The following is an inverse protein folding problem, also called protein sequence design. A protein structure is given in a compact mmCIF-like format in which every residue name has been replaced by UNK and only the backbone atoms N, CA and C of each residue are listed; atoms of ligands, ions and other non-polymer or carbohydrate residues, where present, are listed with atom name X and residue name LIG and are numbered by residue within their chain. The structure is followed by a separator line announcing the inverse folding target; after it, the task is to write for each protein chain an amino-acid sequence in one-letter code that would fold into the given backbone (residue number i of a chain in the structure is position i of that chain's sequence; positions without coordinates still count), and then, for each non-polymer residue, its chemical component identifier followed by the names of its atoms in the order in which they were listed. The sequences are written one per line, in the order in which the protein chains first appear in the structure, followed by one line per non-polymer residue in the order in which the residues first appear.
data_IF_948083167426
#
_entry.id   IF_948083167426
#
_cell.length_a   1.000
_cell.length_b   1.000
_cell.length_c   1.000
_cell.angle_alpha   90.00
_cell.angle_beta   90.00
_cell.angle_gamma   90.00
#
_symmetry.space_group_name_H-M   'P 1'
#
loop_
_entity.id
_entity.type
_entity.pdbx_description
1 polymer ?
#
# COMPACT_ATOMS: atom_id res chain seq x y z
N UNK A 1 -10.69 -1.39 -17.50
CA UNK A 1 -9.54 -1.43 -16.27
C UNK A 1 -10.13 -1.72 -14.99
N UNK A 2 -9.36 -1.98 -13.91
CA UNK A 2 -9.65 -1.70 -12.52
C UNK A 2 -8.47 -1.30 -12.29
N UNK A 3 -8.03 -0.50 -10.61
CA UNK A 3 -7.16 -0.05 -9.91
C UNK A 3 -6.72 -1.43 -8.57
N UNK A 4 -5.68 -1.36 -8.78
CA UNK A 4 -5.18 -2.68 -8.11
C UNK A 4 -3.42 -1.91 -7.20
N UNK A 5 -3.31 -2.42 -5.50
CA UNK A 5 -2.80 -1.71 -4.96
C UNK A 5 -1.47 -3.05 -4.16
N UNK A 6 -0.47 -2.65 -4.03
CA UNK A 6 0.61 -4.16 -3.39
C UNK A 6 0.93 -3.32 -1.87
N UNK A 7 0.91 -4.10 -1.13
CA UNK A 7 1.52 -4.30 0.12
C UNK A 7 2.45 -5.01 0.25
N UNK A 8 3.63 -4.38 0.50
CA UNK A 8 4.82 -5.47 0.40
C UNK A 8 5.14 -4.91 1.72
N UNK A 9 5.69 -5.52 2.95
CA UNK A 9 5.97 -5.91 4.13
C UNK A 9 7.14 -6.44 4.69
N UNK A 10 8.06 -5.62 4.69
CA UNK A 10 9.47 -7.05 5.42
C UNK A 10 9.31 -6.05 7.08
N UNK A 11 9.95 -7.62 7.46
CA UNK A 11 10.60 -7.45 8.96
C UNK A 11 11.82 -6.91 9.45
N UNK A 12 12.67 -6.20 9.50
CA UNK A 12 13.79 -6.09 10.20
C UNK A 12 14.09 -5.48 12.05
N UNK A 13 14.52 -6.80 12.15
CA UNK A 13 14.49 -7.00 13.91
C UNK A 13 13.11 -7.47 14.39
N UNK A 14 12.88 -6.15 15.51
CA UNK A 14 10.95 -6.44 16.20
C UNK A 14 10.30 -5.67 15.02
N UNK A 15 10.86 -4.84 14.16
CA UNK A 15 9.73 -3.77 13.50
C UNK A 15 9.61 -4.43 12.73
N UNK A 16 8.02 -3.95 11.78
CA UNK A 16 7.53 -4.33 10.77
C UNK A 16 7.95 -3.09 9.98
N UNK A 17 7.82 -3.06 8.35
CA UNK A 17 8.29 -1.88 7.44
C UNK A 17 7.16 -2.10 6.02
N UNK A 18 6.53 -1.15 5.58
CA UNK A 18 5.97 -1.25 4.16
C UNK A 18 6.64 -0.39 3.34
N UNK A 19 6.63 -1.23 2.27
CA UNK A 19 7.45 -0.43 1.36
C UNK A 19 6.05 0.63 0.43
N UNK A 20 6.99 2.00 0.66
CA UNK A 20 5.94 3.47 -0.56
C UNK A 20 6.69 3.86 -1.60
N UNK A 21 5.92 4.55 -2.27
CA UNK A 21 6.22 5.47 -3.58
C UNK A 21 5.66 6.90 -3.22
N UNK A 22 6.58 7.33 -3.31
CA UNK A 22 6.20 8.99 -3.64
C UNK A 22 5.88 8.95 -5.28
N UNK A 23 4.77 9.63 -5.07
CA UNK A 23 4.28 10.27 -6.69
C UNK A 23 4.88 11.58 -7.25
N UNK A 24 5.13 12.39 -8.18
CA UNK A 24 5.38 13.28 -9.17
C UNK A 24 4.86 14.21 -8.24
N UNK A 25 5.87 15.62 -8.34
CA UNK A 25 5.59 16.47 -7.80
C UNK A 25 4.37 17.17 -8.59
N UNK A 26 3.94 17.26 -9.61
CA UNK A 26 3.31 17.53 -10.07
C UNK A 26 2.11 16.91 -10.63
N UNK A 27 1.04 17.52 -10.95
CA UNK A 27 -0.33 16.00 -11.41
C UNK A 27 -1.66 16.09 -9.75
N UNK A 28 -2.09 15.26 -10.16
CA UNK A 28 -3.37 14.82 -8.91
C UNK A 28 -2.58 14.57 -7.85
N UNK A 29 -2.98 14.51 -6.05
CA UNK A 29 -1.35 14.37 -5.42
C UNK A 29 -0.57 14.61 -5.33
N UNK A 30 0.16 15.41 -6.42
CA UNK A 30 1.55 15.60 -6.34
C UNK A 30 2.51 15.50 -4.99
N UNK A 31 3.01 14.55 -5.17
CA UNK A 31 3.95 14.97 -4.17
C UNK A 31 3.74 13.91 -3.01
N UNK A 32 2.55 13.41 -2.82
CA UNK A 32 2.38 12.16 -1.94
C UNK A 32 2.62 11.14 -1.96
N UNK A 33 2.54 10.24 -0.84
CA UNK A 33 3.05 8.94 -0.89
C UNK A 33 1.84 8.21 -1.14
N UNK A 34 2.80 6.95 -1.26
CA UNK A 34 1.05 5.73 -2.39
C UNK A 34 2.32 4.77 -1.91
N UNK A 35 1.14 3.50 -1.40
CA UNK A 35 1.21 2.51 -2.07
C UNK A 35 1.36 1.81 -3.35
N UNK A 36 2.78 1.08 -3.60
CA UNK A 36 2.47 0.59 -5.42
C UNK A 36 1.38 -0.05 -5.96
N UNK A 37 0.85 0.86 -7.08
CA UNK A 37 -0.07 0.43 -7.48
C UNK A 37 -0.20 0.60 -8.95
N UNK A 38 -1.61 0.33 -9.89
CA UNK A 38 -1.35 -0.17 -10.99
C UNK A 38 -2.93 -0.21 -11.57
N UNK A 39 -3.27 0.18 -12.79
CA UNK A 39 -4.41 0.08 -13.63
C UNK A 39 -4.04 -1.22 -14.29
N UNK A 40 -5.16 -1.80 -14.10
CA UNK A 40 -5.32 -3.68 -14.81
C UNK A 40 -6.20 -3.73 -15.24
N UNK A 41 -5.95 -4.73 -16.35
CA UNK A 41 -7.47 -5.63 -17.04
C UNK A 41 -7.41 -6.80 -16.58
N UNK A 42 -8.55 -7.54 -16.59
CA UNK A 42 -9.23 -9.07 -16.27
C UNK A 42 -8.46 -8.99 -14.77
N UNK A 43 -7.95 -9.92 -14.48
CA UNK A 43 -7.56 -10.70 -13.10
C UNK A 43 -6.74 -9.46 -12.53
N UNK A 44 -7.08 -8.53 -11.28
CA UNK A 44 -6.57 -7.92 -10.95
C UNK A 44 -5.41 -8.48 -9.98
N UNK A 45 -5.09 -9.50 -9.37
CA UNK A 45 -3.68 -9.87 -8.60
C UNK A 45 -2.22 -9.90 -9.83
N UNK A 46 -3.25 -10.54 -11.25
CA UNK A 46 -1.66 -11.04 -12.33
C UNK A 46 -1.59 -9.54 -13.20
N UNK A 47 -2.30 -8.97 -13.00
CA UNK A 47 -2.39 -7.71 -13.84
C UNK A 47 -1.05 -6.52 -12.96
N UNK A 48 -1.43 -7.14 -11.25
CA UNK A 48 -0.86 -6.46 -10.93
C UNK A 48 0.71 -6.48 -10.47
N UNK A 49 1.45 -7.67 -10.93
CA UNK A 49 2.57 -7.81 -11.29
C UNK A 49 2.61 -7.45 -12.05
N UNK A 50 2.53 -7.15 -13.70
CA UNK A 50 3.03 -6.73 -14.59
C UNK A 50 3.05 -4.95 -14.62
N UNK A 51 1.94 -4.30 -13.79
CA UNK A 51 1.80 -3.37 -13.39
C UNK A 51 3.02 -2.59 -12.56
N UNK A 52 3.65 -3.20 -11.52
CA UNK A 52 4.40 -3.29 -10.24
C UNK A 52 5.86 -3.19 -11.32
N UNK A 53 6.07 -3.92 -12.34
CA UNK A 53 6.88 -4.23 -13.08
C UNK A 53 7.49 -3.41 -13.56
N UNK A 54 6.51 -2.92 -14.51
CA UNK A 54 6.70 -1.61 -15.71
C UNK A 54 6.65 -0.28 -14.66
N UNK A 55 5.92 -0.13 -13.95
CA UNK A 55 5.56 0.99 -13.07
C UNK A 55 6.80 2.08 -12.63
N UNK A 56 7.64 0.19 -11.69
CA UNK A 56 8.37 0.36 -10.69
C UNK A 56 9.84 0.18 -10.45
N UNK A 57 10.11 -0.55 -11.82
CA UNK A 57 10.83 -1.42 -11.97
C UNK A 57 11.17 -2.78 -11.21
N UNK A 58 10.09 -3.38 -9.93
CA UNK A 58 10.86 -4.38 -9.35
C UNK A 58 9.87 -5.30 -9.45
N UNK A 59 9.85 -6.54 -8.74
CA UNK A 59 9.18 -7.85 -9.46
C UNK A 59 8.57 -8.44 -8.09
N UNK A 60 7.58 -8.38 -8.18
CA UNK A 60 6.56 -8.97 -6.80
C UNK A 60 5.37 -10.11 -7.01
N UNK A 61 5.11 -11.00 -5.92
CA UNK A 61 3.81 -11.84 -6.08
C UNK A 61 2.82 -11.46 -5.46
N UNK A 62 1.64 -11.07 -6.31
CA UNK A 62 0.36 -10.80 -5.29
C UNK A 62 0.01 -12.06 -4.51
N UNK A 63 -0.59 -12.01 -3.14
CA UNK A 63 -0.72 -13.10 -2.34
C UNK A 63 -2.46 -12.57 -1.98
N UNK A 64 -2.10 -12.87 -0.69
CA UNK A 64 -3.67 -12.70 -0.15
C UNK A 64 -4.22 -11.11 -0.32
N UNK A 65 -5.83 -11.36 -0.69
CA UNK A 65 -6.68 -9.94 -1.14
C UNK A 65 -6.82 -9.59 0.39
N UNK A 66 -6.21 -8.47 0.69
CA UNK A 66 -7.04 -7.74 2.03
C UNK A 66 -8.09 -6.44 1.81
N UNK A 67 -8.84 -7.11 0.50
CA UNK A 67 -10.07 -6.25 0.17
C UNK A 67 -10.15 -5.21 -0.99
N UNK A 68 -10.99 -4.39 -0.37
CA UNK A 68 -11.50 -3.38 -1.25
C UNK A 68 -11.43 -2.27 -0.64
N UNK A 69 -10.52 -1.24 -1.54
CA UNK A 69 -10.65 0.23 -0.89
C UNK A 69 -11.66 1.42 -1.87
N UNK A 70 -12.97 1.90 -1.33
CA UNK A 70 -13.27 2.89 -1.73
C UNK A 70 -13.71 4.35 -1.65
N UNK A 71 -13.03 5.05 -2.69
CA UNK A 71 -13.55 6.64 -2.07
C UNK A 71 -14.16 7.16 -3.50
N UNK A 72 -15.16 7.59 -3.15
CA UNK A 72 -15.50 9.37 -3.90
C UNK A 72 -15.07 10.90 -3.74
N UNK A 73 -14.07 10.91 -5.04
CA UNK A 73 -13.72 12.41 -5.05
C UNK A 73 -15.17 13.11 -5.54
N UNK A 74 -15.39 14.49 -5.54
CA UNK A 74 -16.13 15.05 -6.22
C UNK A 74 -16.58 14.90 -7.41
N UNK A 75 -15.63 14.52 -8.73
CA UNK A 75 -15.95 14.12 -9.94
C UNK A 75 -15.77 13.03 -10.29
N UNK A 76 -15.39 11.77 -9.84
CA UNK A 76 -15.24 10.39 -9.66
C UNK A 76 -15.08 9.57 -8.52
N UNK A 77 -15.18 8.28 -8.49
CA UNK A 77 -15.16 7.15 -7.65
C UNK A 77 -14.14 6.27 -8.21
N UNK A 78 -13.63 5.73 -7.08
CA UNK A 78 -11.92 4.99 -7.27
C UNK A 78 -12.62 3.64 -6.45
N UNK A 79 -12.30 2.57 -7.27
CA UNK A 79 -11.83 1.48 -6.13
C UNK A 79 -10.83 0.56 -6.28
N UNK A 80 -10.35 0.50 -5.65
CA UNK A 80 -8.68 -0.51 -5.47
C UNK A 80 -9.16 -1.86 -4.75
N UNK A 81 -8.61 -2.86 -5.26
CA UNK A 81 -8.48 -3.75 -5.15
C UNK A 81 -7.05 -3.99 -4.44
N UNK A 82 -6.80 -4.43 -2.76
CA UNK A 82 -5.69 -4.51 -2.45
C UNK A 82 -4.75 -5.76 -2.15
N UNK A 83 -3.85 -6.57 -2.34
CA UNK A 83 -2.96 -7.39 -2.11
C UNK A 83 -1.97 -7.48 -1.05
N UNK A 84 -1.76 -8.09 -0.44
CA UNK A 84 -0.69 -8.47 0.49
C UNK A 84 0.07 -9.55 -1.08
N UNK A 85 1.85 -9.16 -0.48
CA UNK A 85 2.41 -9.28 -1.32
C UNK A 85 3.97 -9.58 -1.09
N UNK A 86 4.77 -10.34 -2.08
CA UNK A 86 6.69 -10.39 -1.85
C UNK A 86 6.56 -9.93 -2.71
N UNK A 87 7.81 -9.65 -2.15
CA UNK A 87 9.35 -9.18 -3.43
C UNK A 87 9.81 -10.51 -3.85
N UNK A 88 9.80 -10.73 -4.74
CA UNK A 88 10.66 -11.88 -5.88
C UNK A 88 12.08 -11.66 -5.43
N UNK A 89 12.36 -10.39 -5.52
CA UNK A 89 13.91 -10.16 -5.33
C UNK A 89 13.76 -8.47 -4.78
N UNK A 90 15.72 -8.41 -3.57
CA UNK A 90 15.27 -7.48 -3.06
C UNK A 90 15.24 -5.69 -3.77
N UNK A 91 14.53 -5.09 -3.27
CA UNK A 91 14.54 -3.55 -3.43
C UNK A 91 15.34 -2.85 -3.12
N UNK A 92 16.46 -1.96 -3.94
CA UNK A 92 16.81 -0.85 -2.89
C UNK A 92 16.49 1.05 -3.13
N UNK A 93 15.98 1.54 -2.11
CA UNK A 93 15.46 2.21 -1.69
C UNK A 93 16.19 3.53 -2.51
N UNK A 94 15.29 4.49 -2.62
CA UNK A 94 15.41 5.98 -3.81
C UNK A 94 14.83 6.99 -2.90
N UNK A 95 14.90 8.16 -3.44
CA UNK A 95 14.24 8.92 -3.38
C UNK A 95 12.97 9.06 -3.10
N UNK A 96 12.25 8.74 -4.04
CA UNK A 96 10.89 8.19 -3.90
C UNK A 96 10.67 6.76 -4.13
N UNK A 97 10.95 5.67 -3.51
CA UNK A 97 11.34 4.54 -2.98
C UNK A 97 11.41 4.39 -1.66
N UNK A 98 10.41 3.84 -0.20
CA UNK A 98 11.25 4.02 0.84
C UNK A 98 10.36 2.47 2.00
N UNK A 99 11.46 2.28 2.33
CA UNK A 99 10.51 0.73 3.54
C UNK A 99 10.40 1.88 4.58
N UNK A 100 8.68 1.94 5.17
CA UNK A 100 8.35 3.03 6.24
C UNK A 100 8.22 2.11 6.96
N UNK A 101 8.40 2.22 8.42
CA UNK A 101 8.14 2.25 9.76
C UNK A 101 6.53 1.77 9.27
N UNK A 102 5.75 0.47 10.08
CA UNK A 102 4.54 0.40 10.16
C UNK A 102 3.70 1.54 10.92
N UNK A 103 4.52 1.66 12.34
CA UNK A 103 4.11 3.03 12.75
C UNK A 103 4.24 4.39 12.55
N UNK A 104 5.02 4.20 11.58
CA UNK A 104 5.41 5.55 11.12
C UNK A 104 4.82 5.89 10.01
N UNK A 105 3.79 5.17 9.36
CA UNK A 105 3.00 5.76 8.22
C UNK A 105 2.35 6.48 7.87
N UNK A 106 1.39 6.93 9.66
CA UNK A 106 0.66 7.83 9.54
C UNK A 106 1.08 9.29 9.64
N UNK A 107 2.66 9.43 9.62
CA UNK A 107 3.64 11.03 9.59
C UNK A 107 3.26 10.93 7.84
N UNK A 108 3.33 10.01 6.72
CA UNK A 108 3.60 10.98 5.53
C UNK A 108 1.95 11.30 5.01
N UNK A 109 2.12 11.66 4.03
CA UNK A 109 1.19 12.86 3.39
C UNK A 109 0.54 11.62 2.23
N UNK A 110 -0.15 11.16 2.13
CA UNK A 110 -1.20 10.71 1.58
C UNK A 110 -2.46 11.01 1.20
N UNK A 111 -2.85 10.37 0.18
CA UNK A 111 -4.10 10.44 -0.31
C UNK A 111 -5.25 9.63 0.30
N UNK A 112 -6.61 9.96 0.33
CA UNK A 112 -7.40 9.19 0.82
C UNK A 112 -7.48 7.18 0.57
N UNK A 113 -7.30 6.68 0.08
CA UNK A 113 -7.52 5.71 -0.74
C UNK A 113 -5.74 5.29 0.27
N UNK A 114 -4.69 5.65 0.10
CA UNK A 114 -3.33 4.62 1.06
C UNK A 114 -3.89 5.09 2.40
N UNK A 115 -3.93 6.00 2.75
CA UNK A 115 -4.29 6.56 4.40
C UNK A 115 -5.22 5.28 4.87
N UNK A 116 -6.28 4.83 3.89
CA UNK A 116 -7.34 3.96 3.98
C UNK A 116 -6.93 2.33 4.24
N UNK A 117 -5.81 2.41 2.72
CA UNK A 117 -4.73 1.16 3.20
C UNK A 117 -4.17 0.89 4.36
N UNK A 118 -3.34 2.10 4.65
CA UNK A 118 -2.08 2.35 5.83
C UNK A 118 -2.88 1.76 7.69
N UNK A 119 -4.15 2.52 7.62
CA UNK A 119 -4.96 1.57 8.61
C UNK A 119 -5.39 0.34 8.93
N UNK A 120 -5.57 -0.32 7.77
CA UNK A 120 -6.00 -1.24 7.72
C UNK A 120 -4.87 -2.21 7.86
N UNK A 121 -3.23 -1.77 7.58
CA UNK A 121 -2.36 -3.05 7.55
C UNK A 121 -1.65 -2.90 9.33
N UNK A 122 -1.76 -1.25 9.95
CA UNK A 122 -1.46 -0.82 11.15
C UNK A 122 -1.65 -2.47 12.13
N UNK A 123 -0.86 -2.52 12.85
CA UNK A 123 -0.88 -2.85 13.99
C UNK A 123 -1.95 -2.41 14.83
N UNK A 124 -3.31 -2.92 15.31
CA UNK A 124 -4.65 -2.98 16.11
C UNK A 124 -3.53 -2.84 17.20
N UNK A 125 -3.27 -1.44 17.88
CA UNK A 125 -2.87 -1.91 19.35
C UNK A 125 -3.87 -3.03 20.42
N UNK A 126 -3.49 -3.73 20.63
CA UNK A 126 -4.06 -4.18 21.28
C UNK A 126 -4.02 -3.89 22.78
N UNK A 127 -4.75 -2.72 22.96
CA UNK A 127 -5.47 -2.03 23.85
C UNK A 127 -6.87 -2.88 25.13
N UNK A 128 -6.01 -3.19 26.11
CA UNK A 128 -6.30 -3.94 27.28
C UNK A 128 -7.78 -4.79 27.05
N UNK A 129 -6.92 -6.13 27.23
CA UNK A 129 -8.55 -7.24 28.23
C UNK A 129 -8.27 -5.76 28.85
N UNK A 130 -9.75 -5.70 28.79
CA UNK A 130 -10.66 -5.49 30.17
C UNK A 130 -11.29 -6.24 31.36
N UNK A 131 -10.04 -6.55 32.01
CA UNK A 131 -10.81 -7.61 33.48
C UNK A 131 -12.61 -7.09 33.58
N UNK A 132 -12.31 -8.50 33.80
CA UNK A 132 -13.80 -8.62 34.85
C UNK A 132 -13.82 -7.18 35.99
N UNK A 133 -14.82 -6.85 36.40
CA UNK A 133 -15.32 -7.41 37.56
C UNK A 133 -16.67 -6.01 37.87
N UNK A 134 -17.27 -5.92 38.99
CA UNK A 134 -17.61 -7.35 39.38
C UNK A 134 -18.97 -8.16 39.29
#
# INVERSE_FOLDING_TARGET
HVHAAIVLVAKIGNSRYALLSKRPSHGLLGGMWEFPNGRVEGDPARGLTKAIKLGYGFSVRAGEALGVVRHAYTHFRVAVHVFRGELTLPVRETETLKWVKLSELGKYPMGKIDRQISEKIMPKDKGAQSTRKP
#
